data_IF_216621377616
#
_entry.id   IF_216621377616
#
_cell.length_a   1.000
_cell.length_b   1.000
_cell.length_c   1.000
_cell.angle_alpha   90.00
_cell.angle_beta   90.00
_cell.angle_gamma   90.00
#
_symmetry.space_group_name_H-M   'P 1'
#
loop_
_entity.id
_entity.type
_entity.pdbx_description
1 polymer ?
#
# COMPACT_ATOMS: atom_id res chain seq x y z
N UNK A 1 -61.14 -39.62 16.10
CA UNK A 1 -61.58 -41.13 17.35
C UNK A 1 -60.62 -41.95 17.00
N UNK A 2 -59.47 -42.09 17.53
CA UNK A 2 -59.02 -43.14 18.99
C UNK A 2 -58.59 -43.98 18.28
N UNK A 3 -57.34 -44.94 19.16
CA UNK A 3 -56.84 -44.61 20.25
C UNK A 3 -55.41 -45.94 20.34
N UNK A 4 -54.62 -45.11 21.12
CA UNK A 4 -53.78 -46.10 21.62
C UNK A 4 -54.28 -46.90 22.90
N UNK A 5 -53.22 -47.96 23.05
CA UNK A 5 -52.69 -47.91 24.55
C UNK A 5 -51.70 -48.53 24.31
N UNK A 6 -50.45 -47.94 25.04
CA UNK A 6 -49.60 -48.23 26.61
C UNK A 6 -48.69 -49.36 26.36
N UNK A 7 -47.97 -49.39 26.73
CA UNK A 7 -46.90 -49.55 28.40
C UNK A 7 -46.46 -50.91 28.67
N UNK A 8 -45.18 -50.89 28.77
CA UNK A 8 -44.43 -51.61 29.58
C UNK A 8 -42.44 -51.54 29.16
N UNK A 9 -41.87 -50.99 30.13
CA UNK A 9 -40.41 -51.18 29.55
C UNK A 9 -40.20 -52.13 31.80
N UNK A 10 -39.04 -52.08 32.49
CA UNK A 10 -37.54 -51.57 32.04
C UNK A 10 -36.70 -52.83 31.56
N UNK A 11 -35.71 -52.25 31.37
CA UNK A 11 -34.36 -53.32 32.22
C UNK A 11 -33.13 -52.06 31.61
N UNK A 12 -32.64 -51.53 32.66
CA UNK A 12 -31.07 -50.65 32.56
C UNK A 12 -29.88 -51.83 32.38
N UNK A 13 -29.29 -51.17 31.09
CA UNK A 13 -28.03 -51.98 31.42
C UNK A 13 -26.98 -50.62 30.80
N UNK A 14 -26.41 -49.67 32.14
CA UNK A 14 -25.46 -48.45 31.36
C UNK A 14 -24.15 -49.53 30.78
N UNK A 15 -23.54 -48.96 30.10
CA UNK A 15 -21.68 -49.25 30.26
C UNK A 15 -21.44 -47.79 30.03
N UNK A 16 -20.59 -47.45 30.35
CA UNK A 16 -20.40 -45.89 31.19
C UNK A 16 -18.77 -45.62 30.31
N UNK A 17 -18.89 -45.44 29.06
CA UNK A 17 -17.32 -44.81 28.82
C UNK A 17 -17.47 -43.18 29.35
N UNK A 18 -15.63 -42.69 29.56
CA UNK A 18 -15.37 -41.82 30.29
C UNK A 18 -16.01 -40.59 29.19
N UNK A 19 -16.57 -39.66 29.91
CA UNK A 19 -16.93 -38.17 29.28
C UNK A 19 -15.54 -37.23 29.83
N UNK A 20 -15.73 -36.81 28.61
CA UNK A 20 -14.44 -35.71 28.27
C UNK A 20 -14.79 -34.67 27.35
N UNK A 21 -15.86 -34.63 27.06
CA UNK A 21 -16.56 -33.17 26.25
C UNK A 21 -16.13 -32.04 27.36
N UNK A 22 -15.14 -31.39 27.23
CA UNK A 22 -14.22 -30.33 27.41
C UNK A 22 -15.16 -29.41 26.75
N UNK A 23 -16.20 -28.81 27.36
CA UNK A 23 -16.80 -27.48 26.93
C UNK A 23 -15.68 -26.66 27.61
N UNK A 24 -14.52 -26.16 26.31
CA UNK A 24 -13.76 -24.62 26.36
C UNK A 24 -14.95 -24.06 26.60
N UNK A 25 -15.51 -23.17 27.65
CA UNK A 25 -16.83 -22.38 27.64
C UNK A 25 -15.27 -21.49 27.64
N UNK A 26 -15.43 -20.24 26.19
CA UNK A 26 -14.71 -19.22 26.10
C UNK A 26 -14.86 -18.45 27.10
N UNK A 27 -13.92 -17.58 28.13
CA UNK A 27 -14.11 -16.69 28.98
C UNK A 27 -14.68 -15.45 28.02
N UNK A 28 -16.01 -14.95 28.47
CA UNK A 28 -15.98 -13.58 28.12
C UNK A 28 -15.45 -12.44 28.80
N UNK A 29 -14.52 -12.32 28.02
CA UNK A 29 -13.22 -11.31 28.49
C UNK A 29 -13.10 -9.93 27.85
N UNK A 30 -14.12 -9.15 27.59
CA UNK A 30 -14.67 -7.98 26.67
C UNK A 30 -12.86 -7.12 26.89
N UNK A 31 -12.21 -7.15 27.76
CA UNK A 31 -11.14 -6.03 28.09
C UNK A 31 -9.93 -6.59 27.49
N UNK A 32 -9.85 -8.15 26.63
CA UNK A 32 -8.56 -8.30 26.00
C UNK A 32 -9.21 -7.74 24.22
N UNK A 33 -10.01 -7.72 24.06
CA UNK A 33 -10.43 -6.59 22.73
C UNK A 33 -10.20 -5.65 22.47
N UNK A 34 -10.30 -4.96 23.42
CA UNK A 34 -10.02 -3.33 23.70
C UNK A 34 -8.82 -2.90 23.54
N UNK A 35 -7.66 -3.64 23.59
CA UNK A 35 -5.90 -2.88 23.64
C UNK A 35 -6.10 -3.82 22.27
N UNK A 36 -6.29 -4.54 21.07
CA UNK A 36 -5.96 -4.86 20.28
C UNK A 36 -6.17 -3.39 18.91
N UNK A 37 -7.48 -2.75 19.18
CA UNK A 37 -7.97 -1.77 18.42
C UNK A 37 -7.04 -0.62 18.81
N UNK A 38 -6.00 0.08 19.93
CA UNK A 38 -6.04 0.86 20.68
C UNK A 38 -4.17 1.44 19.98
N UNK A 39 -4.20 0.32 18.68
CA UNK A 39 -2.38 0.55 18.08
C UNK A 39 -2.33 0.31 16.53
N UNK A 40 -3.75 0.15 15.83
CA UNK A 40 -3.78 0.42 14.22
C UNK A 40 -3.74 1.03 13.68
N UNK A 41 -2.88 1.85 13.56
CA UNK A 41 -1.99 3.32 12.85
C UNK A 41 -2.12 2.30 11.06
N UNK A 42 -1.93 3.53 10.14
CA UNK A 42 -2.03 3.24 8.51
C UNK A 42 -0.11 2.98 8.96
N UNK A 43 0.45 3.99 9.52
CA UNK A 43 1.92 4.28 9.80
C UNK A 43 2.20 3.73 11.17
N UNK A 44 3.47 2.64 11.48
CA UNK A 44 3.84 2.43 12.49
C UNK A 44 4.02 3.66 13.35
N UNK A 45 4.04 3.34 14.30
CA UNK A 45 4.38 4.32 15.72
C UNK A 45 5.84 4.65 15.46
N UNK A 46 6.56 4.57 15.29
CA UNK A 46 7.89 4.73 15.08
C UNK A 46 8.28 4.30 13.56
N UNK A 47 8.63 5.76 13.04
CA UNK A 47 8.52 5.49 11.63
C UNK A 47 10.17 6.61 11.37
N UNK A 48 10.58 6.56 10.13
CA UNK A 48 11.86 7.87 9.99
C UNK A 48 10.65 9.30 9.74
N UNK A 49 11.00 10.36 10.71
CA UNK A 49 10.42 11.52 10.59
C UNK A 49 10.25 12.36 9.63
N UNK A 50 9.43 12.98 9.18
CA UNK A 50 9.32 14.30 7.88
C UNK A 50 10.52 14.89 7.97
N UNK A 51 11.17 15.20 6.61
CA UNK A 51 12.17 15.38 5.87
C UNK A 51 11.72 16.42 4.90
N UNK A 52 12.67 17.51 4.53
CA UNK A 52 12.12 18.47 3.66
C UNK A 52 13.16 17.72 1.89
N UNK A 53 12.59 18.11 1.17
CA UNK A 53 13.70 17.78 -0.08
C UNK A 53 14.82 19.13 -0.63
N UNK A 54 15.54 18.30 -0.81
CA UNK A 54 16.75 18.89 -1.22
C UNK A 54 16.37 19.51 -2.39
N UNK A 55 16.90 20.68 -3.20
CA UNK A 55 17.08 20.95 -4.40
C UNK A 55 17.00 20.01 -5.54
N UNK A 56 16.40 19.93 -6.61
CA UNK A 56 16.15 18.99 -7.56
C UNK A 56 15.64 19.81 -9.16
N UNK A 57 15.56 19.04 -9.90
CA UNK A 57 15.70 19.62 -11.48
C UNK A 57 14.01 19.39 -11.83
N UNK A 58 13.10 18.77 -11.23
CA UNK A 58 11.63 18.68 -10.98
C UNK A 58 10.84 20.18 -11.15
N UNK A 59 10.21 20.37 -12.69
CA UNK A 59 9.15 21.66 -12.91
C UNK A 59 7.67 21.09 -11.85
N UNK A 60 7.72 22.37 -11.10
CA UNK A 60 6.16 22.72 -10.82
C UNK A 60 5.57 22.60 -12.08
N UNK A 61 4.12 22.26 -11.89
CA UNK A 61 2.97 22.54 -13.26
C UNK A 61 1.70 22.07 -12.38
N UNK A 62 0.57 23.21 -13.10
CA UNK A 62 -0.47 22.37 -13.00
C UNK A 62 -1.38 22.33 -14.03
N UNK A 63 -2.04 21.16 -14.07
CA UNK A 63 -2.56 20.39 -15.10
C UNK A 63 -3.89 20.08 -14.25
N UNK A 64 -4.95 20.96 -15.19
CA UNK A 64 -6.43 20.41 -14.69
C UNK A 64 -6.14 21.55 -13.70
N UNK A 65 -6.66 20.70 -12.61
CA UNK A 65 -6.74 20.97 -10.71
C UNK A 65 -5.52 20.72 -10.26
N UNK A 66 -4.94 19.93 -10.65
CA UNK A 66 -3.77 19.05 -9.96
C UNK A 66 -2.35 19.90 -10.09
N UNK A 67 -2.09 20.28 -8.48
CA UNK A 67 -0.33 20.20 -8.77
C UNK A 67 0.08 18.92 -9.19
N UNK A 68 1.14 19.04 -10.52
CA UNK A 68 2.32 18.19 -11.17
C UNK A 68 3.68 18.50 -10.25
N UNK A 69 5.08 17.27 -10.19
CA UNK A 69 5.80 18.00 -10.38
C UNK A 69 6.51 17.14 -11.48
N UNK A 70 7.41 17.67 -12.50
CA UNK A 70 7.42 16.78 -13.80
C UNK A 70 8.80 17.04 -14.17
N UNK A 71 9.50 15.11 -14.43
CA UNK A 71 11.05 15.97 -14.97
C UNK A 71 11.02 14.65 -16.07
N UNK A 72 11.73 14.15 -17.06
CA UNK A 72 12.04 13.55 -17.93
C UNK A 72 12.43 14.02 -19.28
N UNK A 73 12.55 13.49 -20.18
CA UNK A 73 13.20 13.79 -21.76
C UNK A 73 11.75 14.17 -22.94
N UNK A 74 11.59 14.99 -23.45
CA UNK A 74 10.65 15.21 -24.03
C UNK A 74 10.14 14.52 -24.94
N UNK A 75 10.73 13.50 -25.14
CA UNK A 75 10.08 11.95 -26.36
C UNK A 75 10.41 10.94 -25.15
N UNK A 76 9.56 10.73 -24.29
CA UNK A 76 9.46 9.61 -23.42
C UNK A 76 8.60 8.58 -23.77
N UNK A 77 8.69 7.68 -24.10
CA UNK A 77 7.43 6.43 -24.27
C UNK A 77 7.03 5.95 -23.42
N UNK A 78 7.31 6.01 -22.20
CA UNK A 78 6.88 5.53 -20.80
C UNK A 78 6.79 6.50 -20.05
N UNK A 79 5.67 6.15 -18.97
CA UNK A 79 5.50 7.60 -17.99
C UNK A 79 5.35 6.79 -16.95
N UNK A 80 5.93 7.35 -15.92
CA UNK A 80 5.59 7.06 -14.45
C UNK A 80 4.75 8.40 -13.38
N UNK A 81 3.51 7.49 -12.80
CA UNK A 81 3.03 8.59 -11.97
C UNK A 81 3.66 7.89 -10.42
N UNK A 82 3.94 9.18 -9.61
CA UNK A 82 4.63 8.70 -8.09
C UNK A 82 3.87 9.60 -7.12
N UNK A 83 3.19 8.46 -6.13
CA UNK A 83 2.21 9.00 -5.35
C UNK A 83 3.26 9.29 -3.88
N UNK A 84 3.19 10.51 -3.66
CA UNK A 84 3.72 10.88 -2.25
C UNK A 84 3.39 9.82 -0.61
N UNK A 85 4.30 10.32 0.02
CA UNK A 85 3.52 9.70 1.51
C UNK A 85 2.86 10.58 2.25
N UNK A 86 2.52 10.25 3.36
CA UNK A 86 1.73 11.16 3.96
C UNK A 86 2.48 12.77 4.22
N UNK A 87 3.43 13.20 3.80
CA UNK A 87 3.85 14.23 4.01
C UNK A 87 3.71 15.18 2.78
N UNK A 88 3.16 14.62 1.96
CA UNK A 88 3.29 15.06 0.53
C UNK A 88 4.41 14.95 -0.09
N UNK A 89 4.34 15.71 -1.39
CA UNK A 89 5.85 16.08 -2.65
C UNK A 89 6.37 16.41 -2.37
N UNK A 90 7.01 17.22 -1.32
CA UNK A 90 8.27 17.44 -0.17
C UNK A 90 8.89 16.46 0.75
N UNK A 91 7.85 15.57 0.46
CA UNK A 91 8.71 14.15 1.48
C UNK A 91 9.92 14.03 1.46
N UNK A 92 11.06 14.07 2.00
CA UNK A 92 12.31 13.31 2.07
C UNK A 92 13.07 13.53 0.54
N UNK A 93 13.19 12.08 -0.05
CA UNK A 93 13.85 12.06 -1.40
C UNK A 93 13.00 12.18 -2.52
N UNK A 94 11.60 12.13 -2.50
CA UNK A 94 11.19 11.60 -3.38
C UNK A 94 10.94 12.63 -4.67
N UNK A 95 11.52 13.77 -4.66
CA UNK A 95 11.47 14.13 -5.98
C UNK A 95 12.78 13.82 -6.43
N UNK A 96 13.92 13.49 -5.53
CA UNK A 96 15.27 13.24 -6.41
C UNK A 96 14.88 11.74 -6.78
N UNK A 97 14.19 11.44 -6.22
CA UNK A 97 14.16 9.80 -6.90
C UNK A 97 13.38 9.98 -8.44
N UNK A 98 11.89 10.71 -8.30
CA UNK A 98 11.57 11.41 -9.75
C UNK A 98 12.83 11.90 -10.78
N UNK A 99 13.28 12.52 -10.78
CA UNK A 99 14.49 13.42 -10.68
C UNK A 99 15.57 12.58 -11.55
N UNK A 100 15.93 11.09 -10.82
CA UNK A 100 16.70 9.84 -11.19
C UNK A 100 16.06 8.81 -12.26
N UNK A 101 14.79 8.66 -11.75
CA UNK A 101 14.34 7.86 -13.36
C UNK A 101 14.04 8.97 -14.80
N UNK A 102 13.83 9.94 -14.47
CA UNK A 102 13.94 10.84 -15.23
C UNK A 102 15.16 11.04 -16.27
N UNK A 103 16.04 10.80 -15.51
CA UNK A 103 17.34 10.93 -16.57
C UNK A 103 17.91 9.39 -16.85
N UNK A 104 17.11 8.41 -16.10
CA UNK A 104 16.83 6.94 -17.07
C UNK A 104 15.84 7.11 -18.15
N UNK A 105 14.73 7.70 -18.42
CA UNK A 105 14.60 7.68 -20.07
C UNK A 105 12.53 8.11 -19.61
N UNK A 106 12.46 8.06 -18.83
CA UNK A 106 10.97 8.15 -18.35
C UNK A 106 10.18 9.03 -18.04
N UNK A 107 9.08 9.81 -19.00
CA UNK A 107 8.47 10.66 -18.26
C UNK A 107 7.87 10.32 -16.55
N UNK A 108 8.16 11.44 -15.44
CA UNK A 108 7.65 10.91 -14.94
C UNK A 108 6.96 12.11 -14.07
N UNK A 109 5.76 11.98 -13.66
CA UNK A 109 4.81 12.81 -13.33
C UNK A 109 4.45 12.51 -11.72
N UNK A 110 5.22 13.18 -10.74
CA UNK A 110 5.00 13.45 -9.43
C UNK A 110 3.77 14.02 -8.66
N UNK A 111 2.80 13.32 -8.17
CA UNK A 111 1.14 14.25 -8.33
C UNK A 111 0.95 14.45 -6.74
N UNK A 112 0.39 15.56 -6.71
CA UNK A 112 0.16 16.17 -5.38
C UNK A 112 -1.41 16.14 -5.33
N UNK A 113 -1.18 14.61 -4.66
CA UNK A 113 -2.68 13.51 -4.46
C UNK A 113 -3.77 14.36 -3.07
N UNK A 114 -2.89 15.16 -2.39
CA UNK A 114 -3.74 15.49 -0.88
C UNK A 114 -4.51 17.15 -1.39
N UNK A 115 -3.67 17.58 -2.50
CA UNK A 115 -4.79 18.90 -2.98
C UNK A 115 -3.56 19.41 -2.00
N UNK A 116 -2.44 19.57 -1.38
CA UNK A 116 -1.29 20.63 -0.15
C UNK A 116 -2.38 20.17 1.00
N UNK A 117 -3.14 19.40 1.28
CA UNK A 117 -3.48 18.77 2.72
C UNK A 117 -2.31 17.83 2.99
N UNK A 118 -1.34 18.11 3.92
CA UNK A 118 -0.21 17.07 4.37
C UNK A 118 0.25 17.60 5.36
N UNK A 119 -0.03 17.02 7.05
CA UNK A 119 0.77 17.34 8.37
C UNK A 119 2.17 17.64 7.62
N UNK A 120 2.83 18.79 8.86
CA UNK A 120 4.05 18.75 8.79
C UNK A 120 4.70 18.03 10.23
N UNK A 121 3.61 17.37 10.94
CA UNK A 121 4.26 16.46 12.10
C UNK A 121 2.77 15.22 12.38
N UNK A 122 2.82 13.85 12.70
CA UNK A 122 2.01 12.96 13.25
C UNK A 122 1.62 13.26 14.63
N UNK A 123 2.77 13.94 15.15
CA UNK A 123 2.46 14.25 17.04
C UNK A 123 1.11 14.88 17.25
N UNK A 124 0.65 14.51 17.92
CA UNK A 124 -1.22 14.71 18.06
C UNK A 124 -2.17 14.81 16.93
N UNK A 125 -1.60 14.44 15.38
CA UNK A 125 -2.23 14.46 14.57
C UNK A 125 -2.99 13.05 13.95
N UNK A 126 -4.50 13.71 13.81
CA UNK A 126 -5.43 12.47 13.52
C UNK A 126 -5.30 12.08 12.61
N UNK A 127 -4.33 11.10 11.95
CA UNK A 127 -4.21 10.25 10.80
C UNK A 127 -5.32 9.49 10.39
N UNK A 128 -6.71 8.75 10.92
CA UNK A 128 -7.42 8.19 10.59
C UNK A 128 -8.92 9.17 10.05
N UNK A 129 -8.46 10.53 10.52
CA UNK A 129 -9.67 11.31 10.09
C UNK A 129 -9.07 11.96 8.91
N UNK A 130 -7.79 11.84 8.90
CA UNK A 130 -6.88 12.51 7.40
C UNK A 130 -7.29 11.44 6.52
N UNK A 131 -6.56 9.94 6.46
CA UNK A 131 -7.09 9.55 5.51
C UNK A 131 -7.98 9.11 5.01
N UNK A 132 -9.31 9.17 5.86
CA UNK A 132 -10.61 9.08 5.16
C UNK A 132 -11.14 10.44 3.95
N UNK A 133 -10.41 11.51 5.20
CA UNK A 133 -10.48 12.86 3.87
C UNK A 133 -10.03 12.85 2.78
N UNK A 134 -8.53 12.47 2.57
CA UNK A 134 -7.39 12.11 1.40
C UNK A 134 -7.73 10.56 1.10
N UNK A 135 -8.53 10.32 1.07
CA UNK A 135 -8.75 8.74 0.25
C UNK A 135 -8.77 8.65 -1.03
N UNK A 136 -8.63 7.17 -1.31
CA UNK A 136 -8.68 6.90 -2.78
C UNK A 136 -9.94 7.85 -3.42
N UNK A 137 -10.76 7.34 -2.67
CA UNK A 137 -12.48 7.50 -3.04
C UNK A 137 -12.99 9.24 -3.15
N UNK A 138 -12.10 9.65 -2.71
CA UNK A 138 -12.23 11.17 -1.79
C UNK A 138 -11.33 12.06 -2.72
N UNK A 139 -10.68 12.01 -2.20
CA UNK A 139 -9.44 13.19 -3.24
C UNK A 139 -8.76 12.34 -3.98
N UNK A 140 -7.69 11.68 -3.69
CA UNK A 140 -6.64 11.03 -4.17
C UNK A 140 -6.94 10.91 -6.22
N UNK A 141 -8.07 9.86 -6.13
CA UNK A 141 -8.37 9.48 -7.70
C UNK A 141 -8.50 10.34 -8.38
N UNK A 142 -8.82 11.45 -7.88
CA UNK A 142 -9.03 12.79 -9.64
C UNK A 142 -7.69 12.99 -9.74
N UNK A 143 -6.91 13.53 -8.71
CA UNK A 143 -5.10 14.02 -8.63
C UNK A 143 -4.30 12.65 -9.33
N UNK A 144 -4.66 12.11 -9.38
CA UNK A 144 -4.06 10.17 -9.76
C UNK A 144 -4.13 10.08 -11.14
N UNK A 145 -6.22 10.64 -11.69
CA UNK A 145 -5.96 10.25 -13.12
C UNK A 145 -5.84 11.58 -14.31
N UNK A 146 -5.40 13.28 -13.20
CA UNK A 146 -4.76 14.37 -14.02
C UNK A 146 -3.40 13.80 -14.41
N UNK A 147 -2.28 13.36 -13.33
CA UNK A 147 -1.16 12.59 -13.46
C UNK A 147 -1.17 11.55 -14.54
N UNK A 148 -1.97 10.62 -14.45
CA UNK A 148 -2.21 9.78 -16.14
C UNK A 148 -2.64 10.54 -17.44
N UNK A 149 -3.69 11.42 -17.45
CA UNK A 149 -3.64 11.73 -18.47
C UNK A 149 -2.47 13.11 -19.00
N UNK A 150 -1.54 13.84 -17.99
CA UNK A 150 -0.64 14.87 -18.33
C UNK A 150 0.23 13.92 -18.93
N UNK A 151 0.46 12.51 -18.75
CA UNK A 151 1.43 11.49 -19.07
C UNK A 151 1.12 11.18 -20.32
N UNK A 152 -0.22 11.02 -20.86
CA UNK A 152 -0.87 10.57 -22.06
C UNK A 152 -0.51 11.57 -22.43
N UNK A 153 -1.06 13.22 -22.37
CA UNK A 153 -1.51 13.88 -23.28
C UNK A 153 -0.23 14.85 -23.63
N UNK A 154 0.56 15.26 -22.52
CA UNK A 154 1.29 16.26 -22.79
C UNK A 154 3.07 15.98 -22.81
N UNK A 155 3.30 14.61 -22.15
CA UNK A 155 4.30 14.15 -22.67
C UNK A 155 4.08 13.05 -23.43
N UNK A 156 3.16 12.22 -23.93
CA UNK A 156 2.82 11.76 -25.15
C UNK A 156 3.27 10.23 -24.68
N UNK A 157 3.27 9.71 -23.67
CA UNK A 157 3.65 8.56 -23.05
C UNK A 157 2.33 7.22 -23.47
N UNK A 158 3.36 6.29 -24.07
CA UNK A 158 2.33 5.24 -24.44
C UNK A 158 1.86 3.75 -23.98
N UNK A 159 3.04 4.33 -22.32
CA UNK A 159 2.79 3.13 -21.11
C UNK A 159 3.22 3.73 -20.54
N UNK A 160 2.42 3.37 -18.75
CA UNK A 160 2.54 3.87 -17.78
C UNK A 160 2.94 2.99 -16.60
N UNK A 161 3.12 2.81 -15.68
CA UNK A 161 3.33 2.46 -14.50
C UNK A 161 3.25 3.16 -13.45
N UNK A 162 3.16 2.98 -11.77
CA UNK A 162 3.67 3.81 -10.91
C UNK A 162 4.35 2.96 -9.95
N UNK A 163 4.96 4.35 -8.96
CA UNK A 163 5.34 3.91 -7.36
C UNK A 163 4.66 4.84 -6.34
N UNK A 164 4.55 4.25 -5.32
CA UNK A 164 3.81 5.03 -3.74
C UNK A 164 4.60 4.74 -2.70
N UNK A 165 4.82 5.91 -1.59
CA UNK A 165 5.38 5.46 -0.66
C UNK A 165 4.56 5.44 0.82
N UNK A 166 4.57 5.12 1.51
CA UNK A 166 3.40 4.84 2.97
C UNK A 166 2.16 4.90 2.37
N UNK A 167 1.51 6.36 2.52
CA UNK A 167 0.14 6.04 2.04
C UNK A 167 -0.01 6.34 0.52
N UNK A 168 1.16 6.64 -0.25
CA UNK A 168 0.71 6.69 -2.16
C UNK A 168 0.80 5.11 -2.24
N UNK A 169 1.80 4.31 -1.51
CA UNK A 169 2.10 2.96 -1.63
C UNK A 169 0.17 2.29 -2.03
N UNK A 170 -0.57 2.93 -1.02
CA UNK A 170 -2.36 2.35 -0.50
C UNK A 170 -2.50 3.01 -1.43
N UNK A 171 -2.61 4.39 -2.39
CA UNK A 171 -3.46 4.82 -3.27
C UNK A 171 -3.00 4.41 -4.65
N UNK A 172 -1.68 3.68 -4.86
CA UNK A 172 -1.08 3.07 -6.26
C UNK A 172 -1.74 1.75 -5.91
N UNK A 173 -2.17 1.00 -4.92
CA UNK A 173 -2.30 -0.37 -4.53
C UNK A 173 -4.06 -0.29 -5.03
N UNK A 174 -5.28 0.81 -4.93
CA UNK A 174 -6.20 1.41 -5.19
C UNK A 174 -6.45 1.50 -6.36
N UNK A 175 -5.60 2.02 -7.51
CA UNK A 175 -5.53 2.06 -8.89
C UNK A 175 -5.24 0.96 -9.66
N UNK A 176 -4.42 0.48 -8.79
CA UNK A 176 -4.23 -0.97 -9.44
C UNK A 176 -5.85 -2.39 -9.12
N UNK A 177 -6.00 -1.75 -8.59
CA UNK A 177 -7.64 -2.18 -8.00
C UNK A 177 -8.83 -1.66 -8.67
N UNK A 178 -8.91 -1.07 -9.70
CA UNK A 178 -9.90 -0.81 -10.70
C UNK A 178 -9.85 -1.77 -11.90
N UNK A 179 -11.20 -1.78 -12.01
CA UNK A 179 -11.68 -2.52 -13.06
C UNK A 179 -10.88 -2.90 -14.60
N UNK A 180 -10.56 -1.66 -14.89
CA UNK A 180 -9.65 -1.27 -16.13
C UNK A 180 -8.11 -0.58 -15.86
N UNK A 181 -7.46 -0.63 -14.68
CA UNK A 181 -6.40 -0.35 -14.58
C UNK A 181 -5.55 0.33 -15.95
N UNK A 182 -5.47 1.97 -15.57
CA UNK A 182 -4.21 2.25 -16.94
C UNK A 182 -2.96 1.95 -16.88
N UNK A 183 -2.71 1.80 -15.60
CA UNK A 183 -0.78 1.62 -15.69
C UNK A 183 -1.00 0.00 -15.24
N UNK A 184 0.52 -0.39 -16.11
CA UNK A 184 0.72 -1.88 -16.00
C UNK A 184 1.31 -2.82 -14.64
N UNK A 185 2.15 -1.85 -13.86
CA UNK A 185 2.00 -2.49 -12.52
C UNK A 185 2.65 -1.19 -11.71
N UNK A 186 2.52 -1.61 -10.06
CA UNK A 186 3.07 -0.66 -9.13
C UNK A 186 3.96 -1.01 -8.25
N UNK A 187 4.61 -0.20 -7.47
CA UNK A 187 5.49 -0.05 -6.81
C UNK A 187 5.13 0.17 -5.42
N UNK A 188 5.13 -0.54 -4.33
CA UNK A 188 4.40 -0.12 -3.05
C UNK A 188 6.34 -0.08 -2.06
N UNK A 189 6.64 1.28 -2.08
CA UNK A 189 7.55 1.28 -0.86
C UNK A 189 7.31 1.73 0.69
N UNK A 190 7.49 0.68 1.54
CA UNK A 190 6.79 0.49 3.15
C UNK A 190 5.00 0.97 2.81
N UNK A 191 4.93 -0.19 2.77
CA UNK A 191 3.43 -0.10 2.26
C UNK A 191 2.27 0.22 3.14
N UNK A 192 1.32 1.06 3.07
CA UNK A 192 0.56 1.11 4.44
C UNK A 192 -1.07 0.92 3.88
N UNK A 193 -0.74 -0.76 3.14
CA UNK A 193 -2.30 -1.11 2.40
C UNK A 193 -3.67 -1.30 3.22
N UNK A 194 -2.96 -1.29 4.60
CA UNK A 194 -4.02 -1.14 5.72
C UNK A 194 -4.52 -0.12 5.89
N UNK A 195 -4.18 0.81 5.72
CA UNK A 195 -5.19 2.22 5.36
C UNK A 195 -6.69 2.29 4.58
N UNK A 196 -6.59 1.01 4.23
CA UNK A 196 -7.85 0.65 3.49
C UNK A 196 -9.36 -0.10 4.17
N UNK A 197 -8.48 -0.58 5.52
CA UNK A 197 -9.54 -1.19 6.19
C UNK A 197 -10.09 0.35 7.62
N UNK A 198 -8.98 0.90 7.69
CA UNK A 198 -9.69 2.32 8.34
C UNK A 198 -10.73 3.42 7.40
N UNK A 199 -10.33 3.13 6.18
CA UNK A 199 -11.02 3.74 5.44
C UNK A 199 -12.40 3.58 5.13
N UNK A 200 -12.36 2.32 4.56
CA UNK A 200 -13.63 1.15 3.95
C UNK A 200 -14.11 0.22 4.96
N UNK A 201 -13.37 0.00 6.30
CA UNK A 201 -14.10 -1.05 7.12
C UNK A 201 -13.34 -2.36 6.90
N UNK A 202 -14.19 -3.44 7.90
CA UNK A 202 -13.06 -4.60 7.77
C UNK A 202 -13.26 -5.55 6.41
N UNK A 203 -12.39 -6.26 6.32
CA UNK A 203 -12.26 -6.90 4.82
C UNK A 203 -11.81 -6.22 3.91
N UNK A 204 -12.00 -5.09 3.73
CA UNK A 204 -11.83 -4.10 2.73
C UNK A 204 -10.24 -4.25 2.16
N UNK A 205 -9.24 -4.58 2.63
CA UNK A 205 -8.03 -4.79 2.29
C UNK A 205 -7.44 -6.17 1.68
N UNK A 206 -8.26 -7.11 2.15
CA UNK A 206 -8.54 -8.43 1.61
C UNK A 206 -9.35 -8.02 -0.07
N UNK A 207 -10.63 -7.52 0.33
CA UNK A 207 -11.18 -7.38 -0.97
C UNK A 207 -10.04 -6.21 -2.06
N UNK A 208 -9.73 -5.11 -1.95
CA UNK A 208 -8.61 -4.80 -2.61
C UNK A 208 -7.41 -5.57 -3.51
N UNK A 209 -6.99 -6.24 -2.49
CA UNK A 209 -5.67 -7.40 -3.38
C UNK A 209 -6.58 -8.28 -4.01
N UNK A 210 -7.29 -8.86 -3.45
CA UNK A 210 -8.21 -9.49 -4.40
C UNK A 210 -8.98 -8.67 -6.01
N UNK A 211 -9.00 -7.37 -5.78
CA UNK A 211 -9.29 -6.93 -7.12
C UNK A 211 -8.43 -6.12 -8.22
N UNK A 212 -6.89 -6.38 -7.65
CA UNK A 212 -5.12 -5.93 -8.44
C UNK A 212 -5.74 -6.89 -9.17
N UNK A 213 -5.29 -6.24 -10.43
CA UNK A 213 -5.20 -6.57 -11.95
C UNK A 213 -3.37 -6.65 -12.63
N UNK A 214 -3.03 -6.37 -11.96
CA UNK A 214 -1.69 -5.83 -12.50
C UNK A 214 -0.33 -5.96 -11.24
N UNK A 215 1.03 -6.76 -12.07
CA UNK A 215 1.76 -6.66 -11.21
C UNK A 215 2.03 -5.83 -10.41
N UNK A 216 2.93 -6.46 -9.15
CA UNK A 216 2.96 -5.76 -7.86
C UNK A 216 4.55 -5.96 -7.27
N UNK A 217 5.32 -5.11 -7.02
CA UNK A 217 6.47 -4.91 -6.01
C UNK A 217 6.02 -4.35 -4.61
N UNK A 218 5.73 -5.22 -3.74
CA UNK A 218 6.04 -4.28 -1.97
C UNK A 218 7.68 -4.34 -2.05
N UNK A 219 8.06 -3.48 -1.20
CA UNK A 219 9.29 -3.15 -0.25
C UNK A 219 8.55 -2.96 0.81
N UNK A 220 8.72 -3.68 2.03
CA UNK A 220 8.37 -3.65 3.46
C UNK A 220 9.71 -3.49 4.27
N UNK A 221 8.98 -2.37 5.40
CA UNK A 221 10.41 -2.28 6.19
C UNK A 221 10.10 -3.18 7.93
N UNK A 222 10.52 -3.60 8.66
CA UNK A 222 10.92 -4.32 9.49
C UNK A 222 9.39 -4.20 10.46
N UNK A 223 9.00 -3.17 10.86
CA UNK A 223 8.41 -2.60 10.97
C UNK A 223 7.10 -2.62 10.64
N UNK A 224 6.70 -2.66 9.24
CA UNK A 224 5.56 -3.15 8.62
C UNK A 224 4.51 -3.37 8.75
N UNK A 225 2.99 -3.94 8.71
CA UNK A 225 1.90 -4.78 8.78
C UNK A 225 2.22 -6.05 8.44
N UNK A 226 2.42 -7.49 9.16
CA UNK A 226 2.78 -8.77 8.59
C UNK A 226 2.32 -8.92 7.08
N UNK A 227 0.51 -8.37 6.78
CA UNK A 227 -0.15 -8.46 5.70
C UNK A 227 1.11 -8.25 4.56
N UNK A 228 1.72 -7.44 4.40
CA UNK A 228 2.30 -6.67 3.70
C UNK A 228 3.74 -7.65 3.29
N UNK A 229 4.20 -8.10 3.96
CA UNK A 229 5.43 -8.82 4.50
C UNK A 229 5.57 -10.02 3.71
N UNK A 230 7.10 -10.46 3.52
CA UNK A 230 6.83 -11.56 2.67
C UNK A 230 6.63 -12.81 3.48
N UNK A 231 5.81 -14.00 3.06
CA UNK A 231 4.71 -14.78 3.16
C UNK A 231 3.36 -14.70 3.62
N UNK A 232 3.52 -12.96 3.99
CA UNK A 232 2.05 -12.57 4.44
C UNK A 232 0.93 -12.79 3.21
N UNK A 233 -0.50 -12.09 4.23
CA UNK A 233 -1.27 -12.52 2.77
C UNK A 233 -1.53 -11.43 1.87
N UNK A 234 -1.32 -10.59 1.24
CA UNK A 234 -0.75 -10.35 0.24
C UNK A 234 -0.20 -10.73 -0.88
N UNK A 235 0.97 -11.85 -0.46
CA UNK A 235 1.69 -12.03 -1.54
C UNK A 235 0.97 -13.37 -1.41
N UNK A 236 0.55 -14.52 -0.75
CA UNK A 236 -0.25 -15.30 -0.96
C UNK A 236 -1.48 -14.92 -1.77
N UNK A 237 -2.33 -13.94 -2.04
CA UNK A 237 -3.57 -13.70 -2.74
C UNK A 237 -2.69 -12.97 -4.43
N UNK A 238 -1.67 -12.16 -4.31
CA UNK A 238 -1.32 -12.04 -5.67
C UNK A 238 -0.81 -12.66 -6.42
N UNK A 239 0.16 -14.24 -5.65
CA UNK A 239 0.86 -15.12 -6.40
C UNK A 239 -0.49 -16.14 -6.58
N UNK A 240 -1.84 -16.09 -6.10
CA UNK A 240 -2.47 -17.26 -6.45
C UNK A 240 -3.24 -16.51 -7.82
N UNK A 241 -3.05 -15.34 -8.58
CA UNK A 241 -3.11 -14.82 -9.69
C UNK A 241 -2.52 -15.16 -11.26
N UNK A 242 -2.62 -16.40 -11.74
CA UNK A 242 -1.55 -16.55 -12.49
C UNK A 242 -0.95 -15.19 -13.53
N UNK A 243 -1.78 -14.70 -14.41
CA UNK A 243 -1.36 -13.49 -14.82
C UNK A 243 -0.75 -12.60 -14.68
N UNK A 244 -0.47 -12.21 -13.06
CA UNK A 244 0.14 -11.37 -12.16
C UNK A 244 1.73 -12.11 -11.53
N UNK A 245 1.11 -13.21 -11.37
CA UNK A 245 2.33 -14.14 -10.24
C UNK A 245 3.78 -14.26 -10.46
N UNK A 246 4.01 -14.24 -12.04
CA UNK A 246 5.63 -14.51 -11.88
C UNK A 246 6.26 -13.10 -12.10
N UNK A 247 5.17 -11.80 -12.43
CA UNK A 247 5.84 -10.44 -12.54
C UNK A 247 6.33 -10.06 -11.02
N UNK A 248 5.19 -10.37 -10.17
CA UNK A 248 5.04 -10.10 -8.98
C UNK A 248 5.88 -10.06 -7.83
N UNK A 249 6.17 -9.11 -6.74
CA UNK A 249 7.62 -9.50 -6.14
C UNK A 249 7.02 -8.84 -4.60
N UNK A 250 7.75 -9.47 -3.38
CA UNK A 250 7.77 -8.91 -1.94
C UNK A 250 8.81 -9.58 -1.55
N UNK A 251 9.52 -7.89 -0.98
CA UNK A 251 11.06 -8.11 -0.57
C UNK A 251 10.77 -7.70 0.57
N UNK A 252 11.56 -7.75 1.78
CA UNK A 252 11.61 -7.12 3.03
C UNK A 252 12.81 -6.84 3.53
N UNK A 253 13.15 -5.88 4.36
CA UNK A 253 14.26 -5.02 4.66
C UNK A 253 13.83 -5.17 6.05
N UNK A 254 14.14 -6.15 6.90
CA UNK A 254 13.82 -6.61 8.48
C UNK A 254 14.58 -5.30 9.31
N UNK A 255 15.55 -4.72 8.85
CA UNK A 255 16.49 -3.96 10.08
C UNK A 255 15.89 -2.39 9.51
N UNK A 256 15.16 -2.30 8.29
CA UNK A 256 14.62 -1.23 7.95
C UNK A 256 13.65 -0.40 8.95
N UNK A 257 12.71 0.69 9.66
CA UNK A 257 11.63 1.01 9.66
C UNK A 257 10.47 1.70 8.40
N UNK A 258 9.59 1.77 8.80
CA UNK A 258 8.79 2.45 7.77
C UNK A 258 9.01 3.83 7.23
N UNK A 259 9.26 4.26 5.64
CA UNK A 259 9.75 5.64 5.54
C UNK A 259 11.10 5.47 5.19
N UNK A 260 12.11 4.59 5.35
CA UNK A 260 13.32 4.64 5.10
C UNK A 260 13.74 5.07 3.67
N UNK A 261 13.04 4.85 3.01
CA UNK A 261 12.73 4.48 1.42
C UNK A 261 13.43 6.46 0.71
N UNK A 262 12.65 7.27 0.80
CA UNK A 262 12.54 8.68 1.18
C UNK A 262 13.12 9.00 2.18
N UNK A 263 12.88 8.82 3.85
CA UNK A 263 13.48 9.41 4.45
C UNK A 263 14.19 9.11 5.14
N UNK A 264 14.27 8.16 5.29
CA UNK A 264 16.05 7.55 6.18
C UNK A 264 17.28 8.10 5.72
N UNK A 265 18.09 8.07 7.00
CA UNK A 265 19.35 8.59 6.90
C UNK A 265 20.21 8.33 6.10
N UNK A 266 20.62 8.84 4.80
CA UNK A 266 21.55 8.39 3.70
C UNK A 266 23.43 8.08 4.41
N UNK A 267 23.40 8.50 5.30
CA UNK A 267 24.96 8.99 5.87
C UNK A 267 24.99 7.81 6.83
N UNK A 268 24.23 7.28 7.19
CA UNK A 268 23.89 5.32 7.57
C UNK A 268 24.43 4.28 6.39
N UNK A 269 25.61 4.02 6.63
CA UNK A 269 25.84 2.78 5.40
C UNK A 269 24.73 1.87 5.72
N UNK A 270 24.26 1.62 6.41
CA UNK A 270 23.18 0.48 6.34
C UNK A 270 21.75 0.71 6.18
N UNK A 271 21.48 2.29 6.14
CA UNK A 271 20.50 2.68 5.40
C UNK A 271 20.70 2.84 4.46
N UNK A 272 21.40 3.65 4.13
CA UNK A 272 22.17 4.22 1.96
C UNK A 272 21.98 2.35 1.45
N UNK A 273 22.72 1.75 1.86
CA UNK A 273 22.23 -0.02 1.26
C UNK A 273 20.90 -0.58 0.93
N UNK A 274 20.26 -0.20 1.95
CA UNK A 274 19.21 -0.65 1.91
C UNK A 274 18.09 0.34 1.06
N UNK A 275 17.97 1.33 1.29
CA UNK A 275 17.52 1.97 -0.36
C UNK A 275 18.10 1.61 -1.47
N UNK A 276 19.30 1.57 -1.62
CA UNK A 276 20.31 1.51 -2.91
C UNK A 276 19.50 0.31 -3.57
N UNK A 277 19.68 -0.72 -2.90
CA UNK A 277 18.98 -2.20 -2.80
C UNK A 277 17.31 -2.53 -3.24
N UNK A 278 16.72 -1.80 -2.00
CA UNK A 278 15.05 -1.28 -2.65
C UNK A 278 14.62 -0.78 -3.77
N UNK A 279 15.75 0.76 -4.88
CA UNK A 279 15.50 1.31 -5.46
C UNK A 279 16.02 0.40 -6.93
N UNK A 280 17.43 -0.52 -6.40
CA UNK A 280 17.77 -1.90 -7.10
C UNK A 280 16.22 -2.68 -7.86
N UNK A 281 15.39 -3.37 -7.04
CA UNK A 281 14.68 -4.06 -7.20
C UNK A 281 13.36 -3.50 -7.98
N UNK A 282 13.40 -1.84 -7.55
CA UNK A 282 12.19 -1.41 -7.80
C UNK A 282 11.99 -1.35 -9.31
N UNK A 283 13.66 -0.43 -9.94
CA UNK A 283 13.78 -0.33 -11.47
C UNK A 283 13.63 -1.58 -12.21
N UNK A 284 13.93 -2.75 -11.32
CA UNK A 284 14.30 -4.01 -12.76
C UNK A 284 12.75 -4.02 -12.49
N UNK A 285 12.01 -4.21 -11.57
CA UNK A 285 10.54 -4.88 -11.51
C UNK A 285 9.82 -3.33 -12.68
N UNK A 286 9.97 -1.98 -12.47
CA UNK A 286 9.11 -1.08 -13.51
C UNK A 286 10.07 -1.41 -15.20
N UNK A 287 10.86 -1.61 -15.31
CA UNK A 287 11.52 -2.00 -16.32
C UNK A 287 10.69 -3.51 -17.10
N UNK A 288 10.48 -4.05 -16.63
CA UNK A 288 10.00 -5.41 -16.78
C UNK A 288 8.69 -5.43 -17.21
N UNK A 289 7.31 -4.45 -16.32
CA UNK A 289 6.61 -3.85 -16.53
C UNK A 289 6.25 -3.09 -17.42
N UNK A 290 6.92 -1.72 -17.65
CA UNK A 290 6.61 -0.80 -18.70
C UNK A 290 8.53 -0.48 -18.76
N UNK A 291 8.88 -0.96 -20.38
CA UNK A 291 10.13 -1.08 -20.64
C UNK A 291 10.07 0.17 -21.54
N UNK A 292 11.24 1.10 -21.78
CA UNK A 292 11.35 2.55 -22.45
C UNK A 292 11.54 2.21 -23.71
#
# INVERSE_FOLDING_TARGET
>A
MASTPAIAGPTNDMVVGPSWVVWVEAPADASVLTEVVATMSCCPKVMEPAMESADCRVVEKTFNKTKLYVVGPAQAKAGLVVIPDIFGPGSGRIKQDAEALGKMGYAVALVDAGEGDYPESLDGFDVPAWLRKNSFENVASVHVADAIAYLQQEAGVTSISSYGYCWGAYIGAKQSALSTPVIKGHVSFHPSWIAEMLVNGEGAVEKMIKSISVPQLLCSAGNDPPLVREGGAAEKILKAKPDIAEQTSIVDFPNMIHGWVCRGDIEDPATKESVEKAWSHAIAFIQSVNPL
#
